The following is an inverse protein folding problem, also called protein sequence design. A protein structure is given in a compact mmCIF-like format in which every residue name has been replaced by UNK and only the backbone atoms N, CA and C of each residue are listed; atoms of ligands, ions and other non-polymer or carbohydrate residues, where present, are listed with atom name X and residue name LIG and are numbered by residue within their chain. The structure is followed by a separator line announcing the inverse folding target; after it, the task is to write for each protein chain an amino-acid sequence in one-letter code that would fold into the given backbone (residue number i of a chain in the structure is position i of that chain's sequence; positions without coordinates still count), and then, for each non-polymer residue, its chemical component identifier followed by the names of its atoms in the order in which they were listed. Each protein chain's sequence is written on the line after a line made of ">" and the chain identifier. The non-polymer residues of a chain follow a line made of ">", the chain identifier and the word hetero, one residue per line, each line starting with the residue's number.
data_IF_215126564769
#
_entry.id   IF_215126564769
#
_cell.length_a   1.000
_cell.length_b   1.000
_cell.length_c   1.000
_cell.angle_alpha   90.00
_cell.angle_beta   90.00
_cell.angle_gamma   90.00
#
_symmetry.space_group_name_H-M   'P 1'
#
loop_
_entity.id
_entity.type
_entity.pdbx_description
1 polymer ?
#
# COMPACT_ATOMS: atom_id res chain seq x y z
N UNK A 1 -6.59 3.05 31.44
CA UNK A 1 -5.90 4.47 30.60
C UNK A 1 -6.26 3.70 28.88
N UNK A 2 -6.94 4.48 28.59
CA UNK A 2 -7.43 4.64 27.13
C UNK A 2 -5.71 4.72 26.25
N UNK A 3 -5.44 3.97 25.44
CA UNK A 3 -4.73 3.75 24.14
C UNK A 3 -4.71 4.95 22.94
N UNK A 4 -3.43 5.71 23.42
CA UNK A 4 -3.92 6.61 22.12
C UNK A 4 -3.37 6.10 20.81
N UNK A 5 -3.78 6.79 19.71
CA UNK A 5 -2.87 6.46 18.43
C UNK A 5 -1.89 6.72 18.40
N UNK A 6 -1.13 7.98 18.94
CA UNK A 6 0.49 7.77 19.00
C UNK A 6 0.69 6.41 19.71
N UNK A 7 0.35 5.91 21.10
CA UNK A 7 0.60 4.66 21.71
C UNK A 7 0.41 3.84 20.81
N UNK A 8 -0.22 3.40 19.96
CA UNK A 8 -0.37 2.62 19.28
C UNK A 8 0.38 2.37 17.85
N UNK A 9 0.67 3.58 17.91
CA UNK A 9 1.75 3.37 16.72
C UNK A 9 3.07 2.94 17.32
N UNK A 10 3.89 4.05 18.48
CA UNK A 10 4.94 3.62 19.17
C UNK A 10 4.77 1.86 19.47
N UNK A 11 3.98 1.89 20.45
CA UNK A 11 3.49 0.15 21.29
C UNK A 11 3.91 -0.90 19.58
N UNK A 12 3.14 -0.86 18.47
CA UNK A 12 3.40 -1.36 17.61
C UNK A 12 4.63 -1.48 16.43
N UNK A 13 5.47 -0.47 16.50
CA UNK A 13 7.09 -0.32 15.95
C UNK A 13 8.06 -0.85 17.16
N UNK A 14 7.82 -1.05 18.20
CA UNK A 14 8.91 -1.32 18.96
C UNK A 14 8.86 -2.84 19.11
N UNK A 15 7.44 -3.32 19.19
CA UNK A 15 7.03 -4.56 19.01
C UNK A 15 8.22 -5.51 17.82
N UNK A 16 7.48 -4.82 16.64
CA UNK A 16 7.20 -5.20 15.11
C UNK A 16 8.13 -4.82 14.39
N UNK A 17 9.24 -4.01 14.86
CA UNK A 17 9.89 -3.07 13.84
C UNK A 17 9.33 -2.59 12.80
N UNK A 18 7.69 -2.66 12.86
CA UNK A 18 6.45 -1.42 12.00
C UNK A 18 5.62 -0.67 12.78
N UNK A 19 5.32 0.23 12.90
CA UNK A 19 4.54 0.93 13.25
C UNK A 19 3.36 1.12 12.45
N UNK A 20 1.71 1.02 13.01
CA UNK A 20 0.56 0.55 12.61
C UNK A 20 -0.27 2.37 12.99
N UNK A 21 -1.00 3.01 12.33
CA UNK A 21 -1.48 3.94 12.38
C UNK A 21 -2.94 3.68 11.44
N UNK A 22 -3.98 3.16 12.22
CA UNK A 22 -5.28 3.13 11.28
C UNK A 22 -5.84 4.08 11.16
N UNK A 23 -5.81 5.45 11.42
CA UNK A 23 -6.52 6.66 11.33
C UNK A 23 -5.19 7.03 10.26
N UNK A 24 -4.12 7.00 9.80
CA UNK A 24 -3.38 7.81 9.50
C UNK A 24 -3.72 8.96 8.62
N UNK A 25 -4.59 8.58 7.27
CA UNK A 25 -5.55 9.60 6.70
C UNK A 25 -6.95 9.99 6.97
N UNK A 26 -7.45 10.87 6.70
CA UNK A 26 -8.77 11.29 6.91
C UNK A 26 -10.02 10.07 6.51
N UNK A 27 -11.20 9.78 6.37
CA UNK A 27 -12.05 9.40 6.06
C UNK A 27 -12.63 10.42 4.38
N UNK A 28 -12.09 12.03 4.57
CA UNK A 28 -12.72 12.68 2.73
C UNK A 28 -11.57 11.64 2.16
N UNK A 29 -10.20 12.21 2.51
CA UNK A 29 -9.05 11.89 1.83
C UNK A 29 -8.94 10.37 1.22
N UNK A 30 -9.19 9.32 2.26
CA UNK A 30 -9.41 7.74 1.67
C UNK A 30 -10.27 7.55 0.93
N UNK A 31 -11.37 7.70 0.60
CA UNK A 31 -12.84 8.44 -0.22
C UNK A 31 -12.55 8.60 -1.59
N UNK A 32 -11.59 9.64 -1.53
CA UNK A 32 -11.32 10.60 -2.99
C UNK A 32 -9.87 10.02 -3.55
N UNK A 33 -9.15 9.26 -2.90
CA UNK A 33 -8.40 7.96 -3.53
C UNK A 33 -8.19 6.67 -3.77
N UNK A 34 -9.53 6.24 -3.04
CA UNK A 34 -10.14 4.85 -3.59
C UNK A 34 -10.72 4.84 -4.71
N UNK A 35 -11.76 6.33 -5.03
CA UNK A 35 -12.33 6.96 -6.19
C UNK A 35 -11.09 6.50 -7.17
N UNK A 36 -10.29 7.65 -6.72
CA UNK A 36 -9.22 7.59 -7.83
C UNK A 36 -8.84 6.30 -8.43
N UNK A 37 -7.96 5.72 -7.95
CA UNK A 37 -7.15 4.48 -7.87
C UNK A 37 -8.48 3.39 -8.87
N UNK A 38 -9.56 3.58 -8.25
CA UNK A 38 -10.46 2.43 -8.82
C UNK A 38 -10.61 3.29 -10.18
N UNK A 39 -10.92 4.29 -10.55
CA UNK A 39 -10.51 5.11 -11.76
C UNK A 39 -9.58 4.91 -12.39
N UNK A 40 -8.57 5.01 -12.15
CA UNK A 40 -7.35 4.55 -13.18
C UNK A 40 -7.30 3.01 -13.50
N UNK A 41 -8.13 1.89 -12.46
CA UNK A 41 -7.58 0.82 -13.28
C UNK A 41 -8.40 0.36 -13.64
N UNK A 42 -9.84 0.78 -13.85
CA UNK A 42 -11.19 0.78 -14.77
C UNK A 42 -10.38 1.23 -16.25
N UNK A 43 -9.86 2.60 -16.34
CA UNK A 43 -9.35 3.00 -17.51
C UNK A 43 -8.00 2.82 -18.09
N UNK A 44 -7.69 1.34 -17.86
CA UNK A 44 -6.19 1.00 -17.95
C UNK A 44 -5.29 2.10 -17.78
N UNK A 45 -5.40 2.89 -17.09
CA UNK A 45 -4.29 3.82 -16.71
C UNK A 45 -2.74 3.33 -15.89
N UNK A 46 -3.36 1.70 -15.69
CA UNK A 46 -2.16 1.65 -14.65
C UNK A 46 -1.05 0.08 -15.49
N UNK A 47 0.19 0.41 -14.70
CA UNK A 47 0.45 -0.65 -15.56
C UNK A 47 0.94 -2.08 -15.12
N UNK A 48 1.25 -2.47 -15.27
CA UNK A 48 1.28 -3.65 -14.85
C UNK A 48 2.96 -3.81 -14.47
N UNK A 49 2.95 -4.15 -12.88
CA UNK A 49 3.78 -3.96 -12.42
C UNK A 49 5.51 -4.92 -12.64
N UNK A 50 6.50 -4.38 -12.76
CA UNK A 50 7.69 -5.15 -13.57
C UNK A 50 8.30 -6.06 -12.54
N UNK A 51 9.33 -6.74 -13.19
CA UNK A 51 10.09 -7.89 -12.39
C UNK A 51 10.98 -7.29 -11.43
N UNK A 52 11.49 -6.22 -11.09
CA UNK A 52 11.77 -5.70 -10.60
C UNK A 52 13.35 -4.67 -11.41
N UNK A 53 14.36 -4.86 -11.37
CA UNK A 53 15.62 -4.27 -11.90
C UNK A 53 16.04 -5.91 -12.94
N UNK A 54 15.71 -7.07 -12.36
CA UNK A 54 15.83 -8.26 -13.54
C UNK A 54 15.69 -7.96 -15.01
N UNK A 55 16.97 -8.00 -16.01
CA UNK A 55 17.14 -7.68 -17.53
C UNK A 55 16.34 -8.55 -18.28
N UNK A 56 16.29 -9.87 -17.43
CA UNK A 56 14.98 -11.08 -18.06
C UNK A 56 13.84 -11.59 -17.46
N UNK A 57 12.81 -11.47 -18.50
CA UNK A 57 11.75 -12.24 -17.38
C UNK A 57 11.58 -13.75 -17.50
N UNK A 58 12.25 -14.22 -15.73
CA UNK A 58 12.64 -15.64 -15.60
C UNK A 58 10.89 -15.63 -15.30
N UNK A 59 10.35 -17.26 -15.89
CA UNK A 59 9.24 -17.69 -15.44
C UNK A 59 9.15 -17.99 -13.68
N UNK A 60 10.68 -18.17 -12.96
CA UNK A 60 10.47 -18.48 -11.80
C UNK A 60 11.05 -17.22 -10.86
N UNK A 61 10.50 -16.43 -11.45
CA UNK A 61 10.68 -14.70 -10.61
C UNK A 61 9.40 -14.87 -9.56
N UNK A 62 9.11 -14.44 -8.18
CA UNK A 62 8.08 -14.48 -7.63
C UNK A 62 7.90 -13.02 -8.30
N UNK A 63 6.91 -13.34 -9.27
CA UNK A 63 6.01 -12.34 -10.00
C UNK A 63 5.25 -11.73 -9.48
N UNK A 64 5.03 -10.14 -9.06
CA UNK A 64 3.84 -9.70 -8.61
C UNK A 64 2.78 -9.83 -9.49
N UNK A 65 1.38 -9.51 -9.05
CA UNK A 65 0.51 -10.00 -9.89
C UNK A 65 -0.39 -8.23 -9.53
N UNK A 66 0.20 -7.17 -9.34
CA UNK A 66 0.02 -5.70 -8.97
C UNK A 66 -0.44 -4.97 -10.10
N UNK A 67 -0.90 -4.23 -10.47
CA UNK A 67 -0.69 -3.30 -10.84
C UNK A 67 -0.18 -1.51 -10.57
N UNK A 68 0.72 -0.64 -10.90
CA UNK A 68 1.45 0.69 -10.63
C UNK A 68 0.96 1.25 -11.89
N UNK A 69 0.49 2.54 -11.27
CA UNK A 69 0.32 3.61 -11.66
C UNK A 69 1.22 5.22 -11.79
#
# INVERSE_FOLDING_TARGET
>A
METTQFDTLIDSYISNKVGIDINFLSDKLVKGLQQNISQLHSTNKMTQAGIGNAAVKDSNQKMRSDKIA
#
